data_IF_113402876268
#
_entry.id   IF_113402876268
#
_cell.length_a   1.000
_cell.length_b   1.000
_cell.length_c   1.000
_cell.angle_alpha   90.00
_cell.angle_beta   90.00
_cell.angle_gamma   90.00
#
_symmetry.space_group_name_H-M   'P 1'
#
loop_
_entity.id
_entity.type
_entity.pdbx_description
1 polymer ?
#
# COMPACT_ATOMS: atom_id res chain seq x y z
N UNK A 1 -4.13 6.64 -16.29
CA UNK A 1 -5.22 7.34 -14.69
C UNK A 1 -4.49 6.59 -14.20
N UNK A 2 -4.00 7.45 -13.32
CA UNK A 2 -3.07 6.58 -11.31
C UNK A 2 -4.00 5.82 -10.77
N UNK A 3 -3.65 4.10 -11.10
CA UNK A 3 -4.79 3.57 -10.28
C UNK A 3 -4.59 4.05 -8.51
N UNK A 4 -5.60 3.76 -8.19
CA UNK A 4 -5.19 3.97 -6.44
C UNK A 4 -5.18 2.65 -5.89
N UNK A 5 -3.99 2.59 -4.81
CA UNK A 5 -3.70 2.02 -4.18
C UNK A 5 -4.09 1.16 -3.53
N UNK A 6 -4.95 -0.23 -2.85
CA UNK A 6 -5.63 -0.78 -1.88
C UNK A 6 -5.49 0.16 -0.62
N UNK A 7 -4.40 0.54 -0.52
CA UNK A 7 -4.26 1.10 0.78
C UNK A 7 -4.28 2.68 0.95
N UNK A 8 -4.76 3.39 0.14
CA UNK A 8 -5.55 4.40 -0.30
C UNK A 8 -6.89 4.47 -0.19
N UNK A 9 -7.55 3.54 0.08
CA UNK A 9 -8.75 3.29 0.53
C UNK A 9 -9.26 3.09 2.12
N UNK A 10 -7.75 2.30 2.72
CA UNK A 10 -8.07 2.45 4.23
C UNK A 10 -8.11 3.96 4.55
N UNK A 11 -9.15 3.70 5.74
CA UNK A 11 -9.55 5.05 6.43
C UNK A 11 -8.12 4.90 7.71
N UNK A 12 -7.78 6.31 7.92
CA UNK A 12 -6.05 6.67 8.78
C UNK A 12 -6.44 5.61 10.03
N UNK A 13 -7.31 5.37 10.96
CA UNK A 13 -7.61 4.46 11.68
C UNK A 13 -6.54 3.10 11.49
N UNK A 14 -6.51 2.42 10.44
CA UNK A 14 -5.69 1.12 9.86
C UNK A 14 -4.91 1.79 9.14
N UNK A 15 -4.07 2.77 8.91
CA UNK A 15 -2.88 3.11 7.89
C UNK A 15 -1.79 3.25 8.89
N UNK A 16 -1.54 2.60 9.56
CA UNK A 16 -0.60 2.76 10.76
C UNK A 16 0.38 1.73 10.54
N UNK A 17 0.09 0.15 9.82
CA UNK A 17 1.14 -0.96 9.84
C UNK A 17 2.40 -0.58 8.86
N UNK A 18 3.23 -1.21 9.76
CA UNK A 18 4.65 -0.90 9.10
C UNK A 18 4.74 -1.73 7.87
N UNK A 19 4.58 -2.83 7.38
CA UNK A 19 3.98 -3.03 5.75
C UNK A 19 3.74 -2.06 4.70
N UNK A 20 2.47 -1.80 5.15
CA UNK A 20 1.27 -1.00 4.11
C UNK A 20 1.00 -0.02 4.45
N UNK A 21 0.75 0.52 5.49
CA UNK A 21 0.38 1.79 6.26
C UNK A 21 0.89 3.55 5.64
N UNK A 22 0.53 3.57 4.84
CA UNK A 22 0.68 5.08 4.36
C UNK A 22 0.77 6.24 5.69
N UNK A 23 0.11 5.93 6.72
CA UNK A 23 0.90 7.45 7.95
C UNK A 23 1.59 6.53 9.15
N UNK A 24 2.18 5.27 8.31
CA UNK A 24 4.03 4.68 8.90
C UNK A 24 4.78 5.32 8.31
N UNK A 25 5.25 6.41 8.88
CA UNK A 25 6.50 7.51 8.15
C UNK A 25 7.80 6.49 8.09
N UNK A 26 7.70 5.48 9.08
CA UNK A 26 8.78 4.53 9.02
C UNK A 26 8.82 3.42 8.92
N UNK A 27 7.92 2.68 7.80
CA UNK A 27 7.16 1.79 6.82
C UNK A 27 7.82 1.82 6.27
N UNK A 28 7.39 0.40 5.32
CA UNK A 28 7.73 0.05 4.48
C UNK A 28 7.31 0.97 2.97
N UNK A 29 5.83 1.15 3.47
CA UNK A 29 4.39 1.79 2.78
C UNK A 29 4.17 1.05 1.59
N UNK A 30 4.13 -0.46 1.26
CA UNK A 30 4.24 -1.60 0.39
C UNK A 30 2.79 -1.10 -0.35
N UNK A 31 2.52 -0.68 -1.49
CA UNK A 31 1.21 -0.38 -2.33
C UNK A 31 0.99 -1.40 -3.37
N UNK A 32 -0.18 -2.27 -3.03
CA UNK A 32 -0.98 -3.00 -3.89
C UNK A 32 -2.15 -2.63 -4.93
N UNK A 33 -1.92 -3.28 -6.00
CA UNK A 33 -2.85 -3.28 -7.36
C UNK A 33 -3.71 -4.19 -7.82
N UNK A 34 -4.64 -3.86 -8.09
CA UNK A 34 -4.92 -5.47 -9.34
C UNK A 34 -4.05 -5.63 -10.77
N UNK A 35 -4.02 -6.55 -10.73
CA UNK A 35 -3.21 -7.03 -11.44
C UNK A 35 -3.99 -8.47 -12.47
N UNK A 36 -5.19 -8.09 -13.08
CA UNK A 36 -6.27 -9.09 -13.65
C UNK A 36 -6.76 -9.16 -12.47
N UNK A 37 -6.95 -10.57 -12.27
CA UNK A 37 -7.41 -11.46 -11.25
C UNK A 37 -6.45 -11.55 -9.62
N UNK A 38 -5.52 -10.91 -10.07
CA UNK A 38 -4.16 -10.94 -8.47
C UNK A 38 -3.98 -9.64 -8.01
N UNK A 39 -3.79 -9.83 -6.71
CA UNK A 39 -3.06 -8.54 -6.49
C UNK A 39 -1.84 -8.43 -5.90
N UNK A 40 -1.30 -7.64 -6.79
CA UNK A 40 0.04 -7.88 -6.65
C UNK A 40 0.79 -5.96 -6.12
N UNK A 41 1.94 -6.13 -5.70
CA UNK A 41 2.80 -5.31 -5.03
C UNK A 41 4.22 -5.43 -5.61
N UNK A 42 5.19 -4.34 -6.01
CA UNK A 42 6.64 -4.17 -5.92
C UNK A 42 7.16 -3.30 -5.07
N UNK A 43 7.86 -3.79 -4.28
CA UNK A 43 9.26 -3.13 -3.30
C UNK A 43 11.10 -3.37 -3.32
N UNK A 44 10.97 -2.51 -3.73
CA UNK A 44 12.61 -2.16 -3.66
C UNK A 44 13.09 -1.76 -2.77
N UNK A 45 14.20 -3.06 -1.86
CA UNK A 45 15.18 -2.49 -0.69
C UNK A 45 15.87 -1.55 -0.71
N UNK A 46 16.10 -0.87 0.03
CA UNK A 46 17.22 0.40 0.47
C UNK A 46 18.60 -1.00 0.29
#
# INVERSE_FOLDING_TARGET
>A
MDQKAFQDYYSDDYSYCYGCGRLNKHGLQIKSYWDGEESTAVYTPL
#
